data_IF_604403892173
#
_entry.id   IF_604403892173
#
_cell.length_a   1.000
_cell.length_b   1.000
_cell.length_c   1.000
_cell.angle_alpha   90.00
_cell.angle_beta   90.00
_cell.angle_gamma   90.00
#
_symmetry.space_group_name_H-M   'P 1'
#
loop_
_entity.id
_entity.type
_entity.pdbx_description
1 polymer ?
#
# COMPACT_ATOMS: atom_id res chain seq x y z
N UNK A 1 28.44 55.76 -15.62
CA UNK A 1 27.84 54.38 -15.74
C UNK A 1 27.58 53.98 -14.42
N UNK A 2 26.58 53.74 -13.92
CA UNK A 2 25.63 53.30 -12.63
C UNK A 2 24.24 53.10 -13.00
N UNK A 3 23.96 51.98 -13.62
CA UNK A 3 22.30 52.19 -14.12
C UNK A 3 21.92 50.90 -14.76
N UNK A 4 22.56 49.79 -15.44
CA UNK A 4 22.80 48.70 -16.09
C UNK A 4 22.43 47.28 -15.24
N UNK A 5 23.22 47.45 -14.00
CA UNK A 5 23.36 46.12 -12.92
C UNK A 5 21.84 45.93 -12.30
N UNK A 6 20.66 47.16 -12.96
CA UNK A 6 19.49 46.31 -11.55
C UNK A 6 18.69 45.98 -12.13
N UNK A 7 18.54 45.44 -13.24
CA UNK A 7 17.65 44.87 -14.07
C UNK A 7 18.10 43.25 -14.42
N UNK A 8 18.99 42.69 -13.56
CA UNK A 8 19.26 41.46 -14.00
C UNK A 8 19.45 40.18 -12.98
N UNK A 9 18.39 41.23 -12.31
CA UNK A 9 18.47 40.40 -10.53
C UNK A 9 16.79 39.70 -10.46
N UNK A 10 15.92 40.09 -11.21
CA UNK A 10 14.60 39.85 -10.84
C UNK A 10 14.14 38.87 -12.07
N UNK A 11 14.86 37.86 -12.52
CA UNK A 11 14.68 36.70 -13.28
C UNK A 11 15.10 35.57 -12.77
N UNK A 12 14.92 34.81 -11.19
CA UNK A 12 15.75 34.10 -10.87
C UNK A 12 14.80 33.16 -10.22
N UNK A 13 13.46 33.33 -9.91
CA UNK A 13 12.88 32.81 -9.11
C UNK A 13 11.55 32.12 -9.45
N UNK A 14 11.31 31.97 -10.61
CA UNK A 14 10.42 30.94 -11.31
C UNK A 14 11.17 29.46 -10.74
N UNK A 15 11.31 29.24 -9.45
CA UNK A 15 11.52 27.36 -9.49
C UNK A 15 9.87 26.71 -9.31
N UNK A 16 9.29 26.40 -10.51
CA UNK A 16 8.45 25.51 -10.42
C UNK A 16 8.33 24.27 -9.84
N UNK A 17 8.12 24.11 -7.90
CA UNK A 17 7.64 23.45 -7.21
C UNK A 17 6.95 22.31 -8.35
N UNK A 18 7.72 21.15 -8.49
CA UNK A 18 6.81 20.03 -9.23
C UNK A 18 6.29 19.58 -7.83
N UNK A 19 4.44 19.69 -7.82
CA UNK A 19 3.52 19.71 -6.98
C UNK A 19 3.90 17.65 -7.05
N UNK A 20 4.14 16.92 -6.69
CA UNK A 20 4.43 15.68 -6.63
C UNK A 20 2.32 15.14 -6.14
N UNK A 21 1.55 14.85 -7.41
CA UNK A 21 0.21 14.37 -7.42
C UNK A 21 0.41 12.89 -6.80
N UNK A 22 -0.39 12.89 -5.85
CA UNK A 22 -0.44 11.82 -5.09
C UNK A 22 -1.06 10.80 -6.16
N UNK A 23 -0.95 9.32 -6.10
CA UNK A 23 -1.77 8.74 -7.53
C UNK A 23 -3.19 8.47 -6.97
N UNK A 24 -4.12 9.05 -7.42
CA UNK A 24 -5.46 8.67 -7.95
C UNK A 24 -6.07 7.70 -7.67
N UNK A 25 -6.95 7.19 -6.79
CA UNK A 25 -7.17 5.57 -6.13
C UNK A 25 -8.98 5.73 -6.92
N UNK A 26 -9.21 4.71 -7.65
CA UNK A 26 -10.73 4.44 -7.64
C UNK A 26 -11.25 3.23 -7.02
N UNK A 27 -11.74 3.29 -5.39
CA UNK A 27 -12.59 2.72 -4.29
C UNK A 27 -13.37 1.97 -5.22
N UNK A 28 -12.90 0.43 -4.97
CA UNK A 28 -14.10 -0.85 -5.37
C UNK A 28 -14.65 -1.05 -3.72
N UNK A 29 -16.14 -1.65 -3.94
CA UNK A 29 -16.36 -1.93 -2.46
C UNK A 29 -16.47 -3.73 -2.95
N UNK A 30 -16.28 -4.21 -2.26
CA UNK A 30 -16.47 -6.27 -2.63
C UNK A 30 -16.69 -6.65 -1.29
N UNK A 31 -17.61 -7.58 -0.92
CA UNK A 31 -18.26 -8.26 0.12
C UNK A 31 -17.50 -9.71 -0.22
N UNK A 32 -16.29 -9.98 1.03
CA UNK A 32 -16.02 -11.01 1.39
C UNK A 32 -16.16 -11.33 2.49
N UNK A 33 -15.12 -12.75 3.01
CA UNK A 33 -15.45 -13.17 4.51
C UNK A 33 -13.95 -13.06 4.82
N UNK A 34 -13.66 -12.63 5.78
CA UNK A 34 -12.65 -11.71 6.89
C UNK A 34 -12.04 -12.73 7.68
N UNK A 35 -10.84 -13.06 7.82
CA UNK A 35 -10.66 -13.45 9.38
C UNK A 35 -9.53 -12.97 9.65
N UNK A 36 -9.08 -13.27 10.96
CA UNK A 36 -7.58 -12.54 11.69
C UNK A 36 -6.78 -14.12 11.74
N UNK A 37 -5.68 -13.96 11.86
CA UNK A 37 -4.30 -14.93 12.20
C UNK A 37 -3.36 -14.27 12.55
N UNK A 38 -2.45 -14.76 13.47
CA UNK A 38 -1.18 -14.03 14.27
C UNK A 38 -0.22 -14.68 13.59
N UNK A 39 1.19 -13.87 13.19
CA UNK A 39 2.30 -14.74 13.28
C UNK A 39 3.38 -15.25 14.08
N UNK A 40 2.52 -16.05 14.88
CA UNK A 40 2.90 -16.70 16.29
C UNK A 40 3.74 -18.38 15.60
N UNK A 41 5.18 -17.99 16.28
CA UNK A 41 5.62 -19.23 15.93
C UNK A 41 4.89 -21.21 16.07
N UNK A 42 3.91 -20.89 17.05
CA UNK A 42 3.26 -22.11 17.29
C UNK A 42 1.94 -22.52 16.33
N UNK A 43 1.67 -21.25 15.38
CA UNK A 43 0.47 -20.96 14.16
C UNK A 43 1.32 -20.72 12.92
N UNK A 44 2.39 -20.42 12.81
CA UNK A 44 2.78 -20.55 11.24
C UNK A 44 4.53 -21.36 11.67
N UNK A 45 5.27 -21.66 10.74
CA UNK A 45 6.71 -22.19 10.19
C UNK A 45 7.51 -21.18 10.87
N UNK A 46 8.92 -22.05 10.88
CA UNK A 46 9.81 -20.98 11.35
C UNK A 46 9.89 -19.47 10.86
N UNK A 47 9.66 -18.91 9.76
CA UNK A 47 9.57 -17.95 8.99
C UNK A 47 8.53 -17.40 8.69
N UNK A 48 7.47 -16.83 10.04
CA UNK A 48 5.87 -16.58 9.83
C UNK A 48 5.98 -15.39 9.94
N UNK A 49 6.96 -14.35 9.50
CA UNK A 49 7.00 -13.38 9.24
C UNK A 49 7.02 -12.78 7.83
N UNK A 50 7.18 -13.57 6.83
CA UNK A 50 7.77 -13.65 5.71
C UNK A 50 6.21 -14.02 4.93
N UNK A 51 6.09 -12.88 4.43
CA UNK A 51 4.57 -13.17 3.35
C UNK A 51 5.40 -13.85 1.89
N UNK A 52 4.17 -13.43 0.84
CA UNK A 52 4.23 -14.79 0.07
C UNK A 52 5.05 -13.86 -1.47
N UNK A 53 4.77 -12.98 -1.19
CA UNK A 53 6.17 -11.53 -2.08
C UNK A 53 7.42 -11.43 -1.27
N UNK A 54 8.06 -12.14 -0.36
CA UNK A 54 9.13 -11.69 0.79
C UNK A 54 9.28 -10.20 1.20
N UNK A 55 8.10 -9.83 1.54
CA UNK A 55 7.68 -8.91 3.05
C UNK A 55 8.13 -9.52 4.17
N UNK A 56 8.63 -9.03 4.93
CA UNK A 56 8.65 -8.74 6.31
C UNK A 56 7.77 -8.49 6.94
N UNK A 57 6.87 -9.03 7.31
CA UNK A 57 5.77 -8.37 8.11
C UNK A 57 6.21 -8.13 9.64
N UNK A 58 5.80 -6.92 10.15
CA UNK A 58 6.10 -6.66 11.40
C UNK A 58 4.85 -6.40 12.05
N UNK A 59 4.83 -5.78 13.90
CA UNK A 59 3.70 -6.41 14.45
C UNK A 59 2.89 -4.52 14.29
N UNK A 60 3.78 -3.78 13.80
CA UNK A 60 2.61 -2.44 13.36
C UNK A 60 2.60 -2.24 11.60
N UNK A 61 2.78 -3.56 10.93
CA UNK A 61 2.65 -3.62 9.69
C UNK A 61 1.09 -3.69 9.04
N UNK A 62 -0.13 -3.07 8.74
CA UNK A 62 -0.90 -3.27 8.46
C UNK A 62 -1.52 -4.26 7.03
N UNK A 63 -0.89 -5.30 7.14
CA UNK A 63 -0.73 -6.38 6.30
C UNK A 63 -2.45 -7.02 6.15
N UNK A 64 -2.77 -7.52 4.93
CA UNK A 64 -3.56 -8.58 4.66
C UNK A 64 -2.84 -9.47 3.36
N UNK A 65 -4.08 -10.65 3.98
CA UNK A 65 -3.70 -12.25 2.42
C UNK A 65 -4.74 -11.99 1.92
N UNK A 66 -5.11 -12.07 0.77
CA UNK A 66 -6.16 -12.69 -0.15
C UNK A 66 -6.39 -13.59 -0.79
N UNK A 67 -7.42 -14.06 -1.09
CA UNK A 67 -7.12 -15.54 -1.81
C UNK A 67 -7.19 -15.24 -2.69
N UNK A 68 -6.82 -16.20 -3.99
CA UNK A 68 -6.20 -16.02 -5.44
C UNK A 68 -7.36 -15.55 -6.58
N UNK A 69 -8.20 -15.55 -6.38
CA UNK A 69 -9.70 -15.32 -7.02
C UNK A 69 -9.73 -13.71 -7.03
N UNK A 70 -9.33 -13.12 -5.64
CA UNK A 70 -9.85 -11.61 -5.26
C UNK A 70 -7.75 -11.05 -6.26
N UNK A 71 -7.32 -11.73 -5.89
CA UNK A 71 -5.88 -11.15 -7.13
C UNK A 71 -6.22 -11.02 -8.56
N UNK A 72 -7.06 -11.85 -8.81
CA UNK A 72 -7.50 -11.79 -10.39
C UNK A 72 -8.78 -10.58 -10.37
N UNK A 73 -9.37 -10.19 -9.29
CA UNK A 73 -10.10 -9.02 -9.32
C UNK A 73 -9.48 -7.65 -9.44
N UNK A 74 -8.17 -7.89 -8.73
CA UNK A 74 -7.18 -6.65 -9.11
C UNK A 74 -6.71 -6.41 -7.48
N UNK A 75 -6.86 -7.17 -6.36
CA UNK A 75 -6.31 -7.03 -5.21
C UNK A 75 -4.94 -7.68 -5.03
N UNK A 76 -4.66 -7.07 -5.82
CA UNK A 76 -3.21 -7.61 -6.16
C UNK A 76 -1.81 -7.25 -5.12
N UNK A 77 -0.77 -7.57 -4.91
CA UNK A 77 0.61 -6.85 -4.70
C UNK A 77 0.06 -5.61 -3.98
N UNK A 78 0.22 -4.90 -2.96
CA UNK A 78 0.42 -3.27 -2.31
C UNK A 78 -0.66 -2.54 -2.59
N UNK A 79 -1.82 -3.12 -3.32
CA UNK A 79 -3.00 -2.67 -3.44
C UNK A 79 -3.82 -2.13 -1.79
N UNK A 80 -4.22 -0.81 -1.86
CA UNK A 80 -4.85 -0.14 -0.70
C UNK A 80 -5.92 -0.54 -0.61
N UNK A 81 -6.43 -1.34 0.79
CA UNK A 81 -7.63 -1.36 1.01
C UNK A 81 -8.19 -1.05 2.55
N UNK A 82 -9.26 -0.69 2.26
CA UNK A 82 -10.18 -0.23 3.97
C UNK A 82 -10.73 -1.64 4.24
N UNK A 83 -11.15 -1.38 5.01
CA UNK A 83 -12.02 -2.60 5.85
C UNK A 83 -12.60 -1.96 6.61
N UNK A 84 -14.00 -2.27 6.47
CA UNK A 84 -14.60 -1.56 7.24
C UNK A 84 -15.17 -1.64 8.56
N UNK A 85 -15.37 -0.85 9.59
CA UNK A 85 -15.28 -1.19 11.04
C UNK A 85 -13.87 -1.40 11.44
N UNK A 86 -12.64 -1.27 10.92
CA UNK A 86 -11.18 -1.34 11.06
C UNK A 86 -11.02 0.25 11.08
N UNK A 87 -9.64 0.60 11.73
CA UNK A 87 -9.14 1.98 10.98
C UNK A 87 -8.15 1.85 10.15
N UNK A 88 -8.04 2.57 9.44
CA UNK A 88 -6.90 2.96 8.76
C UNK A 88 -6.86 1.71 7.16
N UNK A 89 -5.71 2.63 6.53
CA UNK A 89 -5.23 1.24 5.12
C UNK A 89 -4.53 0.54 5.62
N UNK A 90 -5.23 -0.58 5.10
CA UNK A 90 -4.21 -2.18 4.52
C UNK A 90 -3.98 -2.02 3.34
N UNK A 91 -2.40 -2.87 3.34
CA UNK A 91 -1.83 -3.40 2.63
C UNK A 91 -1.89 -4.58 1.71
N UNK A 92 -2.37 -5.10 0.57
CA UNK A 92 -2.03 -6.57 0.31
C UNK A 92 -0.64 -6.96 0.02
N UNK A 93 -0.31 -8.19 1.00
CA UNK A 93 1.02 -7.69 1.40
C UNK A 93 1.17 -9.58 1.42
N UNK A 94 -0.06 -10.73 1.32
CA UNK A 94 0.08 -11.93 1.46
C UNK A 94 -1.13 -12.86 0.60
N UNK A 95 -0.59 -13.68 0.46
CA UNK A 95 -1.49 -15.11 -0.75
C UNK A 95 -1.91 -15.93 0.18
N UNK A 96 -3.52 -16.23 0.32
CA UNK A 96 -3.87 -17.39 1.02
C UNK A 96 -3.84 -18.83 0.40
N UNK A 97 -3.61 -20.04 0.93
CA UNK A 97 -3.49 -20.86 0.06
C UNK A 97 -4.92 -21.44 -0.75
N UNK A 98 -4.58 -21.67 -1.92
CA UNK A 98 -5.19 -21.87 -2.91
C UNK A 98 -6.88 -22.61 -3.15
N UNK A 99 -7.45 -23.12 -2.07
CA UNK A 99 -8.30 -23.25 -1.35
C UNK A 99 -9.59 -22.94 -0.97
N UNK A 100 -8.81 -21.79 -0.76
CA UNK A 100 -9.92 -20.12 -0.19
C UNK A 100 -10.58 -19.66 -1.40
N UNK A 101 -11.72 -19.14 -1.03
CA UNK A 101 -12.46 -18.19 -2.41
C UNK A 101 -12.96 -17.08 -1.29
N UNK A 102 -13.34 -15.73 -2.58
CA UNK A 102 -13.30 -14.51 -1.81
C UNK A 102 -13.29 -14.42 -0.47
N UNK A 103 -12.17 -14.66 -0.01
CA UNK A 103 -11.40 -14.56 1.36
C UNK A 103 -10.36 -13.94 1.57
#
# INVERSE_FOLDING_TARGET
>A
MKRIWSLLILLSCFSCAKRETMPEYTWQTLEVRASAYNSVEWQTDEDGNLAAWGDTLRPTTRAIAVSRDLLKKGLDHNTPVFIEGLDGVFLVKDKMHYRWRNK
#
